data_IF_517017076034
#
_entry.id   IF_517017076034
#
_cell.length_a   1.000
_cell.length_b   1.000
_cell.length_c   1.000
_cell.angle_alpha   90.00
_cell.angle_beta   90.00
_cell.angle_gamma   90.00
#
_symmetry.space_group_name_H-M   'P 1'
#
loop_
_entity.id
_entity.type
_entity.pdbx_description
1 polymer ?
#
# COMPACT_ATOMS: atom_id res chain seq x y z
N UNK A 1 -11.55 34.03 -30.18
CA UNK A 1 -12.27 33.84 -28.43
C UNK A 1 -11.93 32.20 -28.08
N UNK A 2 -12.33 31.36 -29.24
CA UNK A 2 -12.79 29.85 -28.34
C UNK A 2 -11.67 29.38 -27.81
N UNK A 3 -10.09 29.60 -28.29
CA UNK A 3 -8.61 28.89 -27.62
C UNK A 3 -9.02 29.75 -25.72
N UNK A 4 -9.06 31.22 -26.22
CA UNK A 4 -9.30 31.35 -24.37
C UNK A 4 -10.13 31.19 -23.75
N UNK A 5 -11.49 30.97 -24.03
CA UNK A 5 -12.52 29.98 -23.35
C UNK A 5 -11.78 28.78 -22.82
N UNK A 6 -11.00 28.00 -23.82
CA UNK A 6 -10.79 26.27 -23.32
C UNK A 6 -9.77 26.81 -21.73
N UNK A 7 -8.54 28.17 -22.17
CA UNK A 7 -7.72 27.95 -21.17
C UNK A 7 -8.09 28.61 -20.25
N UNK A 8 -8.82 29.49 -20.06
CA UNK A 8 -9.90 30.06 -18.66
C UNK A 8 -10.43 28.69 -18.34
N UNK A 9 -11.17 27.77 -19.10
CA UNK A 9 -11.71 25.93 -18.41
C UNK A 9 -10.63 25.54 -17.93
N UNK A 10 -9.18 25.70 -18.56
CA UNK A 10 -8.02 24.19 -17.88
C UNK A 10 -7.54 25.00 -16.84
N UNK A 11 -7.52 26.71 -16.52
CA UNK A 11 -7.13 26.87 -15.36
C UNK A 11 -8.00 27.12 -14.23
N UNK A 12 -9.45 26.91 -14.33
CA UNK A 12 -10.72 26.87 -13.56
C UNK A 12 -11.05 25.26 -12.89
N UNK A 13 -10.86 24.47 -13.82
CA UNK A 13 -10.09 22.98 -13.60
C UNK A 13 -9.07 22.67 -12.66
N UNK A 14 -7.77 23.18 -12.86
CA UNK A 14 -6.59 23.21 -12.61
C UNK A 14 -6.73 23.52 -10.65
N UNK A 15 -7.55 24.86 -10.37
CA UNK A 15 -7.76 25.47 -9.48
C UNK A 15 -8.60 24.28 -8.80
N UNK A 16 -9.82 24.00 -9.07
CA UNK A 16 -10.68 22.98 -8.45
C UNK A 16 -10.11 21.84 -8.31
N UNK A 17 -9.38 21.14 -9.23
CA UNK A 17 -8.88 20.07 -8.28
C UNK A 17 -7.20 20.01 -7.59
N UNK A 18 -6.90 21.34 -7.09
CA UNK A 18 -5.73 21.44 -5.89
C UNK A 18 -6.57 21.96 -5.20
N UNK A 19 -7.80 22.49 -5.08
CA UNK A 19 -8.65 22.69 -3.74
C UNK A 19 -9.48 21.67 -2.99
N UNK A 20 -9.92 20.60 -4.09
CA UNK A 20 -10.47 19.56 -3.79
C UNK A 20 -9.24 18.45 -3.32
N UNK A 21 -8.05 18.54 -3.69
CA UNK A 21 -7.13 17.62 -3.07
C UNK A 21 -6.61 18.39 -1.89
N UNK A 22 -6.55 19.24 -1.60
CA UNK A 22 -6.19 20.35 -0.16
C UNK A 22 -7.27 19.85 0.86
N UNK A 23 -8.41 20.24 0.35
CA UNK A 23 -9.96 19.98 1.17
C UNK A 23 -10.15 18.77 1.35
N UNK A 24 -9.55 17.59 0.77
CA UNK A 24 -9.82 16.28 0.92
C UNK A 24 -9.57 15.67 2.46
N UNK A 25 -10.44 15.65 3.09
CA UNK A 25 -10.29 15.36 4.74
C UNK A 25 -10.78 13.87 4.59
N UNK A 26 -11.17 12.82 3.60
CA UNK A 26 -11.64 11.79 3.12
C UNK A 26 -10.89 10.67 2.00
N UNK A 27 -10.50 9.67 1.86
CA UNK A 27 -9.94 9.02 0.88
C UNK A 27 -10.93 9.00 -0.45
N UNK A 28 -12.51 9.22 -0.04
CA UNK A 28 -13.14 8.72 -1.35
C UNK A 28 -13.16 10.51 -2.35
N UNK A 29 -12.88 11.09 -1.01
CA UNK A 29 -12.59 12.74 -1.94
C UNK A 29 -11.50 12.56 -2.97
N UNK A 30 -10.09 11.94 -2.08
CA UNK A 30 -9.16 11.87 -3.08
C UNK A 30 -9.11 11.03 -4.36
N UNK A 31 -9.99 9.59 -4.02
CA UNK A 31 -10.47 8.89 -5.08
C UNK A 31 -10.30 9.35 -6.53
N UNK A 32 -11.91 10.30 -5.67
CA UNK A 32 -12.91 11.16 -7.10
C UNK A 32 -11.93 12.16 -7.79
N UNK A 33 -10.92 12.84 -6.53
CA UNK A 33 -9.92 13.56 -7.25
C UNK A 33 -8.97 13.30 -8.09
N UNK A 34 -8.44 11.83 -8.21
CA UNK A 34 -7.62 11.08 -8.87
C UNK A 34 -8.44 10.79 -10.16
N UNK A 35 -9.82 10.23 -10.19
CA UNK A 35 -10.58 10.03 -11.57
C UNK A 35 -10.54 11.53 -12.00
N UNK A 36 -10.90 12.56 -11.77
CA UNK A 36 -11.30 13.74 -12.45
C UNK A 36 -9.75 14.18 -13.00
N UNK A 37 -8.61 13.26 -12.57
CA UNK A 37 -7.21 13.73 -13.25
C UNK A 37 -7.23 13.37 -14.88
N UNK A 38 -7.48 12.46 -15.40
CA UNK A 38 -7.80 12.20 -16.24
C UNK A 38 -8.51 12.88 -17.83
N UNK A 39 -9.45 13.61 -16.92
CA UNK A 39 -10.08 14.54 -17.90
C UNK A 39 -9.58 16.07 -17.84
N UNK A 40 -8.96 16.19 -16.36
CA UNK A 40 -7.64 17.50 -16.74
C UNK A 40 -6.71 17.23 -17.69
N UNK A 41 -5.93 15.85 -17.50
CA UNK A 41 -5.10 15.86 -18.94
C UNK A 41 -5.59 15.54 -19.99
N UNK A 42 -6.84 15.34 -20.19
CA UNK A 42 -7.18 15.11 -21.84
C UNK A 42 -7.57 16.53 -22.04
N UNK A 43 -7.81 18.11 -21.55
CA UNK A 43 -7.90 19.02 -21.54
C UNK A 43 -6.24 19.96 -22.17
N UNK A 44 -5.47 18.87 -21.18
CA UNK A 44 -4.13 19.42 -20.94
C UNK A 44 -3.86 19.02 -22.71
N UNK A 45 -4.12 18.07 -23.61
CA UNK A 45 -3.78 17.45 -24.68
C UNK A 45 -4.26 18.15 -25.70
N UNK A 46 -5.28 18.70 -25.31
CA UNK A 46 -6.37 19.46 -26.01
C UNK A 46 -5.54 20.58 -26.36
N UNK A 47 -5.00 21.43 -24.95
CA UNK A 47 -4.73 23.21 -25.59
C UNK A 47 -3.38 22.67 -25.99
N UNK A 48 -2.26 21.96 -25.47
CA UNK A 48 -1.10 21.86 -26.29
C UNK A 48 -1.42 21.72 -27.89
N UNK A 49 -0.58 22.64 -28.50
CA UNK A 49 -0.42 22.19 -29.91
C UNK A 49 0.45 21.46 -30.49
N UNK A 50 -0.58 20.17 -30.67
CA UNK A 50 0.24 19.17 -31.36
C UNK A 50 1.29 19.78 -32.50
N UNK A 51 2.46 19.96 -32.16
CA UNK A 51 3.38 20.73 -33.45
C UNK A 51 3.82 18.80 -34.76
N UNK A 52 2.36 19.33 -35.35
CA UNK A 52 2.97 18.39 -36.52
C UNK A 52 4.04 18.57 -37.19
N UNK A 53 4.61 17.59 -36.48
CA UNK A 53 6.12 17.08 -37.37
C UNK A 53 6.04 17.25 -38.61
N UNK A 54 6.30 18.72 -39.75
CA UNK A 54 6.58 18.44 -40.78
C UNK A 54 7.62 17.40 -41.14
N UNK A 55 7.69 16.61 -41.70
CA UNK A 55 8.88 16.11 -42.14
C UNK A 55 9.06 16.39 -43.60
N UNK A 56 10.59 16.93 -43.44
CA UNK A 56 10.74 17.75 -44.91
C UNK A 56 11.27 16.02 -45.68
N UNK A 57 11.11 16.53 -47.40
CA UNK A 57 11.04 15.58 -48.26
C UNK A 57 12.25 15.26 -48.41
N UNK A 58 13.18 14.35 -47.60
CA UNK A 58 14.51 14.40 -47.87
C UNK A 58 14.61 13.28 -49.19
N UNK A 59 14.85 13.21 -50.25
CA UNK A 59 15.70 12.58 -51.39
C UNK A 59 16.16 11.09 -51.00
N UNK A 60 15.23 10.51 -51.34
CA UNK A 60 15.77 8.65 -52.08
C UNK A 60 17.30 9.02 -52.19
N UNK A 61 18.00 8.40 -51.35
CA UNK A 61 19.28 8.20 -51.91
C UNK A 61 20.03 6.59 -51.23
N UNK A 62 20.41 5.92 -51.97
CA UNK A 62 21.01 4.36 -51.67
C UNK A 62 21.99 3.99 -51.16
N UNK A 63 21.98 3.07 -50.17
CA UNK A 63 23.25 2.27 -49.14
C UNK A 63 24.57 2.28 -49.40
N UNK A 64 24.88 2.02 -48.20
CA UNK A 64 26.13 2.06 -47.97
C UNK A 64 26.27 1.27 -46.33
N UNK A 65 26.79 0.30 -45.80
CA UNK A 65 26.73 -0.90 -45.02
C UNK A 65 27.81 0.08 -44.12
N UNK A 66 27.55 0.54 -43.13
CA UNK A 66 28.66 0.52 -42.20
C UNK A 66 27.82 0.43 -40.53
N UNK A 67 28.49 -1.05 -39.52
CA UNK A 67 28.16 -0.97 -38.46
C UNK A 67 28.29 0.53 -37.69
N UNK A 68 27.40 1.18 -37.82
CA UNK A 68 26.92 2.73 -36.75
C UNK A 68 26.09 1.99 -35.94
N UNK A 69 26.51 1.48 -34.34
CA UNK A 69 25.81 0.84 -33.30
C UNK A 69 24.95 2.14 -33.19
N UNK A 70 23.64 2.41 -33.29
CA UNK A 70 22.81 3.39 -33.29
C UNK A 70 22.49 3.82 -32.37
N UNK A 71 23.18 5.22 -32.08
CA UNK A 71 23.45 6.19 -31.00
C UNK A 71 21.60 6.62 -30.90
N UNK A 72 20.55 5.99 -31.80
CA UNK A 72 19.29 6.32 -31.35
C UNK A 72 18.66 5.11 -30.18
N UNK A 73 19.44 4.44 -30.14
CA UNK A 73 19.36 2.66 -29.00
C UNK A 73 20.14 3.77 -27.63
N UNK A 74 21.21 4.23 -27.63
CA UNK A 74 21.85 5.06 -26.64
C UNK A 74 21.04 5.96 -25.68
N UNK A 75 20.62 6.90 -26.40
CA UNK A 75 19.38 7.53 -25.75
C UNK A 75 17.80 7.24 -25.68
N UNK A 76 17.57 6.02 -26.58
CA UNK A 76 16.53 5.76 -25.88
C UNK A 76 16.38 4.25 -24.91
N UNK A 77 17.54 3.95 -24.66
CA UNK A 77 17.90 3.18 -23.35
C UNK A 77 18.50 4.24 -22.12
N UNK A 78 18.84 5.20 -22.62
CA UNK A 78 18.97 6.22 -21.38
C UNK A 78 17.60 6.64 -20.93
N UNK A 79 16.53 7.03 -21.63
CA UNK A 79 15.24 7.33 -21.37
C UNK A 79 14.42 6.48 -20.44
N UNK A 80 14.84 5.07 -21.09
CA UNK A 80 14.00 3.64 -20.40
C UNK A 80 14.84 3.48 -18.63
N UNK A 81 16.22 3.66 -18.71
CA UNK A 81 17.02 3.49 -17.60
C UNK A 81 16.36 4.69 -16.43
N UNK A 82 16.27 5.85 -17.30
CA UNK A 82 15.95 7.54 -16.35
C UNK A 82 14.56 6.71 -15.84
N UNK A 83 13.56 6.68 -16.70
CA UNK A 83 12.36 6.74 -16.56
C UNK A 83 12.29 5.67 -15.88
N UNK A 84 12.44 4.56 -15.65
CA UNK A 84 12.09 3.26 -15.01
C UNK A 84 12.79 3.33 -13.39
N UNK A 85 14.20 4.62 -13.37
CA UNK A 85 14.82 4.49 -12.27
C UNK A 85 13.93 5.56 -10.99
N UNK A 86 13.51 6.44 -12.33
CA UNK A 86 12.32 7.76 -11.36
C UNK A 86 11.31 7.18 -10.85
N UNK A 87 10.56 6.59 -11.78
CA UNK A 87 9.63 5.62 -11.24
C UNK A 87 9.36 4.50 -10.44
N UNK A 88 10.27 3.74 -9.94
CA UNK A 88 11.16 3.51 -8.49
C UNK A 88 11.50 3.93 -7.32
N UNK A 89 11.94 5.56 -7.96
CA UNK A 89 12.26 6.11 -6.83
C UNK A 89 10.94 6.72 -6.45
N UNK A 90 9.95 7.07 -6.90
CA UNK A 90 9.03 7.77 -6.73
C UNK A 90 8.15 6.84 -6.16
N UNK A 91 7.54 5.93 -6.50
CA UNK A 91 6.84 4.58 -6.28
C UNK A 91 7.59 3.83 -4.92
N UNK A 92 8.82 4.41 -4.27
CA UNK A 92 9.72 4.32 -3.20
C UNK A 92 9.15 4.65 -1.98
N UNK A 93 8.84 6.40 -2.48
CA UNK A 93 8.57 7.80 -1.43
C UNK A 93 6.72 6.92 -1.21
N UNK A 94 5.66 6.29 -1.97
CA UNK A 94 4.75 6.04 -2.05
C UNK A 94 4.39 5.04 -1.02
N UNK A 95 5.45 3.73 -1.41
CA UNK A 95 5.37 2.41 -0.23
C UNK A 95 5.38 2.59 0.77
N UNK A 96 6.10 3.83 1.67
CA UNK A 96 5.86 4.26 2.88
C UNK A 96 4.66 5.16 3.62
N UNK A 97 3.56 5.12 2.52
CA UNK A 97 2.11 5.74 2.87
C UNK A 97 1.23 4.25 2.53
N UNK A 98 1.65 3.63 1.75
CA UNK A 98 0.97 2.38 1.83
C UNK A 98 0.62 1.37 3.51
N UNK A 99 0.71 1.96 4.49
CA UNK A 99 0.70 1.90 6.21
C UNK A 99 -0.65 2.79 6.78
N UNK A 100 -1.29 3.64 5.53
CA UNK A 100 -2.65 4.53 5.89
C UNK A 100 -3.50 4.42 4.86
N UNK A 101 -4.10 2.73 5.29
CA UNK A 101 -5.26 2.27 4.92
C UNK A 101 -6.44 2.36 5.73
N UNK A 102 -7.19 3.34 5.50
CA UNK A 102 -9.23 3.62 6.54
C UNK A 102 -9.39 1.98 6.38
N UNK A 103 -8.99 1.03 6.18
CA UNK A 103 -10.10 0.12 6.24
C UNK A 103 -9.26 -0.64 7.73
N UNK A 104 -10.21 -1.15 8.68
CA UNK A 104 -9.70 -1.37 10.21
C UNK A 104 -9.04 -2.74 10.52
N UNK A 105 -7.65 -2.70 10.10
CA UNK A 105 -6.34 -3.40 10.67
C UNK A 105 -5.24 -2.67 10.53
N UNK A 106 -4.38 -1.81 11.28
CA UNK A 106 -3.39 -1.54 10.81
C UNK A 106 -2.30 -3.16 11.02
N UNK A 107 -1.92 -3.70 10.31
CA UNK A 107 -0.68 -4.37 10.12
C UNK A 107 0.22 -3.85 10.96
N UNK A 108 0.31 -3.58 12.26
CA UNK A 108 0.92 -2.91 13.30
C UNK A 108 2.41 -3.73 13.31
N UNK A 109 2.97 -2.84 12.73
CA UNK A 109 4.53 -2.30 13.08
C UNK A 109 4.35 -0.83 13.73
N UNK A 110 4.32 -1.15 15.03
CA UNK A 110 4.59 0.34 16.02
C UNK A 110 3.87 1.33 15.53
N UNK A 111 2.59 1.61 16.89
CA UNK A 111 2.01 3.09 16.67
C UNK A 111 0.66 2.81 17.63
N UNK A 112 1.12 3.20 18.93
CA UNK A 112 0.04 3.15 19.81
C UNK A 112 -1.44 3.98 19.83
N UNK A 113 -2.37 3.12 19.68
CA UNK A 113 -3.99 3.80 20.07
C UNK A 113 -4.63 2.68 21.13
N UNK A 114 -4.63 3.45 22.61
CA UNK A 114 -5.38 3.05 23.56
C UNK A 114 -6.44 4.01 22.80
N UNK A 115 -7.77 3.38 22.80
CA UNK A 115 -9.70 3.67 22.95
C UNK A 115 -10.53 3.05 23.41
N UNK A 116 -11.36 3.05 24.44
CA UNK A 116 -11.98 2.35 25.38
C UNK A 116 -12.88 2.42 24.93
N UNK A 117 -13.85 1.02 25.16
CA UNK A 117 -14.84 0.95 25.36
C UNK A 117 -16.38 1.27 24.59
N UNK A 118 -16.96 0.19 23.93
CA UNK A 118 -18.35 0.38 23.61
C UNK A 118 -19.15 -0.83 23.68
N UNK A 119 -19.60 -1.39 24.78
CA UNK A 119 -20.21 -2.70 24.34
C UNK A 119 -21.46 -2.98 23.72
N UNK A 120 -21.07 -3.70 22.32
CA UNK A 120 -22.93 -3.98 21.94
C UNK A 120 -22.77 -5.90 22.32
N UNK A 121 -23.70 -6.40 22.48
CA UNK A 121 -23.75 -7.46 23.04
C UNK A 121 -23.82 -8.59 20.70
N UNK A 122 -23.55 -9.23 20.74
CA UNK A 122 -23.67 -10.21 19.69
C UNK A 122 -23.50 -9.98 18.06
N UNK A 123 -22.38 -10.63 17.96
CA UNK A 123 -21.61 -10.85 16.69
C UNK A 123 -20.28 -11.55 16.51
N UNK A 124 -19.93 -12.86 17.02
CA UNK A 124 -19.20 -13.52 17.14
C UNK A 124 -17.89 -12.99 15.58
N UNK A 125 -17.10 -11.81 15.75
CA UNK A 125 -15.72 -11.97 15.24
C UNK A 125 -15.29 -12.71 15.56
N UNK A 126 -14.43 -13.57 14.32
CA UNK A 126 -13.46 -14.67 14.95
C UNK A 126 -12.03 -13.61 15.12
N UNK A 127 -11.76 -12.56 15.66
CA UNK A 127 -10.75 -11.72 16.29
C UNK A 127 -10.85 -11.32 16.99
N UNK A 128 -10.99 -11.67 18.52
CA UNK A 128 -11.57 -10.98 19.67
C UNK A 128 -10.44 -11.84 20.41
N UNK A 129 -8.87 -12.08 20.41
CA UNK A 129 -8.13 -11.91 21.52
C UNK A 129 -7.96 -10.34 22.06
N UNK A 130 -8.04 -9.83 21.31
CA UNK A 130 -7.96 -7.96 21.67
C UNK A 130 -9.06 -7.60 21.94
N UNK A 131 -10.32 -7.82 22.02
CA UNK A 131 -11.37 -7.87 22.64
C UNK A 131 -12.07 -8.68 24.26
N UNK A 132 -10.75 -9.49 24.29
CA UNK A 132 -10.86 -10.31 25.43
C UNK A 132 -9.71 -9.32 26.79
N UNK A 133 -9.28 -9.00 25.99
CA UNK A 133 -7.52 -8.22 27.01
C UNK A 133 -6.62 -8.49 26.69
N UNK A 134 -6.40 -9.21 25.55
CA UNK A 134 -5.15 -9.92 25.13
C UNK A 134 -4.42 -8.70 23.96
N UNK A 135 -2.95 -8.22 24.53
CA UNK A 135 -2.06 -7.16 23.91
C UNK A 135 -1.11 -8.47 23.39
N UNK A 136 -0.79 -8.23 21.96
CA UNK A 136 0.68 -8.76 21.20
C UNK A 136 1.63 -8.41 22.16
N UNK A 137 2.95 -9.35 22.68
CA UNK A 137 3.79 -9.24 23.77
C UNK A 137 4.92 -9.49 22.93
N UNK A 138 4.71 -10.96 21.88
CA UNK A 138 6.24 -10.58 21.20
C UNK A 138 5.77 -11.77 20.12
N UNK A 139 6.57 -11.61 19.02
CA UNK A 139 6.49 -12.48 17.32
C UNK A 139 7.96 -13.02 16.73
N UNK A 140 7.52 -13.86 16.73
CA UNK A 140 8.57 -15.33 16.63
C UNK A 140 8.65 -15.44 15.41
N UNK A 141 9.34 -14.81 13.48
CA UNK A 141 8.57 -14.72 12.19
C UNK A 141 10.10 -15.73 11.68
N UNK A 142 9.32 -16.99 11.72
CA UNK A 142 10.37 -17.94 10.78
C UNK A 142 9.29 -18.91 9.98
N UNK A 143 9.69 -20.17 9.84
CA UNK A 143 8.79 -20.97 8.85
C UNK A 143 7.93 -21.66 9.79
N UNK A 144 7.73 -21.53 10.64
CA UNK A 144 6.45 -21.56 11.79
C UNK A 144 6.68 -20.12 12.73
N UNK A 145 5.70 -19.10 12.19
CA UNK A 145 5.48 -18.16 13.20
C UNK A 145 4.62 -18.31 14.25
N UNK A 146 5.48 -17.42 15.18
CA UNK A 146 4.81 -17.93 16.21
C UNK A 146 4.07 -16.24 16.84
N UNK A 147 2.78 -15.82 17.33
CA UNK A 147 2.78 -14.74 18.09
C UNK A 147 2.18 -14.85 19.52
N UNK A 148 2.79 -14.02 20.37
CA UNK A 148 2.82 -14.55 22.00
C UNK A 148 1.69 -13.11 22.58
N UNK A 149 0.63 -13.33 22.93
CA UNK A 149 -0.19 -12.52 23.84
C UNK A 149 -0.30 -12.45 25.10
N UNK A 150 -0.08 -11.10 25.96
CA UNK A 150 -0.67 -11.55 27.32
C UNK A 150 -1.52 -10.43 27.60
N UNK A 151 -2.40 -10.67 28.65
CA UNK A 151 -3.23 -9.38 29.31
C UNK A 151 -3.03 -9.02 30.77
N UNK A 152 -3.68 -8.12 31.52
CA UNK A 152 -3.57 -7.61 32.11
C UNK A 152 -3.40 -8.61 33.60
N UNK A 153 -3.58 -9.81 33.40
CA UNK A 153 -3.95 -10.68 34.70
C UNK A 153 -3.00 -11.15 34.70
N UNK A 154 -2.00 -11.50 33.75
CA UNK A 154 -0.55 -11.98 33.32
C UNK A 154 -0.97 -13.70 32.60
N UNK A 155 -2.50 -13.75 32.73
CA UNK A 155 -3.18 -14.68 31.44
C UNK A 155 -2.45 -14.32 29.92
N UNK A 156 -1.50 -15.58 28.98
CA UNK A 156 -1.06 -15.08 28.19
C UNK A 156 -1.61 -16.83 27.17
N UNK A 157 -1.40 -16.15 25.76
CA UNK A 157 -2.28 -16.87 24.68
C UNK A 157 -0.84 -16.87 23.78
N UNK A 158 -0.42 -18.14 23.49
CA UNK A 158 0.43 -18.32 21.94
C UNK A 158 -0.24 -18.86 20.74
N UNK A 159 -0.29 -18.47 19.52
CA UNK A 159 -0.46 -18.68 18.31
C UNK A 159 0.37 -19.35 17.52
N UNK A 160 0.62 -20.51 17.50
CA UNK A 160 0.98 -21.42 15.98
C UNK A 160 0.51 -20.33 14.95
N UNK A 161 1.22 -20.60 13.57
CA UNK A 161 1.39 -20.80 12.34
C UNK A 161 2.20 -21.38 11.97
N UNK A 162 1.27 -22.53 10.94
CA UNK A 162 2.38 -23.50 9.96
C UNK A 162 2.13 -23.09 8.70
N UNK A 163 2.91 -22.36 8.37
CA UNK A 163 3.33 -21.74 6.56
C UNK A 163 3.18 -22.76 5.63
N UNK A 164 3.80 -23.95 6.33
CA UNK A 164 3.43 -24.89 5.15
C UNK A 164 2.03 -26.07 5.17
N UNK A 165 1.31 -25.82 6.33
CA UNK A 165 0.09 -26.44 6.27
C UNK A 165 -1.41 -25.84 6.29
N UNK A 166 -0.21 -24.40 6.39
CA UNK A 166 -1.53 -23.26 6.66
C UNK A 166 -2.74 -23.57 7.53
N UNK A 167 -1.56 -24.10 8.57
CA UNK A 167 -2.64 -24.61 9.98
C UNK A 167 -2.56 -23.02 11.07
N UNK A 168 -3.34 -22.93 11.93
CA UNK A 168 -3.63 -22.13 12.86
C UNK A 168 -3.83 -23.04 14.32
N UNK A 169 -3.32 -23.06 15.43
CA UNK A 169 -3.12 -23.19 16.62
C UNK A 169 -2.90 -22.66 17.64
N UNK A 170 -3.48 -22.74 18.75
CA UNK A 170 -2.95 -22.14 20.03
C UNK A 170 -2.45 -22.68 21.31
N UNK A 171 -2.16 -22.03 22.23
CA UNK A 171 -1.85 -22.43 23.61
C UNK A 171 -2.20 -21.56 24.18
N UNK A 172 -2.67 -22.16 25.29
CA UNK A 172 -2.73 -20.78 26.84
C UNK A 172 -2.48 -21.05 28.06
N UNK A 173 -2.20 -20.31 29.06
CA UNK A 173 -1.79 -19.97 30.04
C UNK A 173 -2.37 -18.99 31.34
N UNK A 174 -2.53 -19.79 33.00
CA UNK A 174 -2.94 -18.11 33.59
C UNK A 174 -1.63 -17.33 33.92
N UNK A 175 -0.56 -17.65 33.76
CA UNK A 175 0.59 -16.76 33.84
C UNK A 175 1.73 -17.64 33.35
N UNK A 176 3.36 -17.16 33.78
CA UNK A 176 4.11 -17.56 32.81
C UNK A 176 4.56 -17.70 31.65
N UNK A 177 4.25 -16.21 31.05
CA UNK A 177 4.34 -15.80 29.97
C UNK A 177 6.10 -16.12 28.60
N UNK A 178 6.94 -15.73 30.07
CA UNK A 178 8.10 -15.62 29.45
C UNK A 178 8.78 -17.24 29.20
N UNK A 179 8.64 -17.63 30.78
CA UNK A 179 9.13 -19.57 30.39
C UNK A 179 8.15 -20.09 29.32
N UNK A 180 6.95 -19.92 28.99
CA UNK A 180 6.16 -20.95 28.37
C UNK A 180 6.57 -20.44 26.41
N UNK A 181 6.77 -19.22 26.71
CA UNK A 181 7.31 -18.41 25.41
C UNK A 181 8.85 -18.63 24.67
N UNK A 182 9.82 -18.80 25.68
CA UNK A 182 10.73 -19.66 25.37
C UNK A 182 10.78 -21.09 25.00
N UNK A 183 9.44 -22.19 25.88
CA UNK A 183 9.93 -22.76 25.17
C UNK A 183 8.10 -23.05 24.39
N UNK A 184 7.83 -22.67 23.54
CA UNK A 184 6.62 -22.14 22.44
C UNK A 184 6.57 -23.19 21.52
N UNK A 185 8.13 -23.94 21.09
CA UNK A 185 7.96 -24.75 19.86
C UNK A 185 7.36 -26.34 20.44
N UNK A 186 7.47 -26.30 21.99
CA UNK A 186 7.18 -27.62 22.89
C UNK A 186 5.67 -27.84 23.50
N UNK A 187 5.12 -26.33 23.31
CA UNK A 187 3.93 -26.24 24.00
C UNK A 187 2.93 -27.46 23.21
N UNK A 188 1.92 -27.88 24.34
CA UNK A 188 0.68 -28.29 23.47
C UNK A 188 -0.24 -27.68 23.10
N UNK A 189 -0.31 -27.31 21.56
CA UNK A 189 -1.23 -26.90 20.99
C UNK A 189 -2.37 -27.53 20.57
N UNK A 190 -4.13 -26.87 20.79
CA UNK A 190 -5.01 -26.87 20.22
C UNK A 190 -5.70 -26.45 18.98
N UNK A 191 -6.68 -26.79 18.27
CA UNK A 191 -7.43 -26.05 17.94
C UNK A 191 -8.73 -24.68 18.04
N UNK A 192 -8.62 -23.57 17.41
CA UNK A 192 -9.24 -22.48 17.85
C UNK A 192 -10.89 -22.60 18.29
N UNK A 193 -11.24 -23.93 18.01
CA UNK A 193 -12.74 -23.86 17.69
C UNK A 193 -12.94 -24.31 19.67
N UNK A 194 -11.67 -24.78 20.19
CA UNK A 194 -11.52 -25.15 21.99
C UNK A 194 -11.64 -23.83 22.60
N UNK A 195 -11.25 -22.78 21.94
CA UNK A 195 -10.59 -21.47 22.91
C UNK A 195 -12.73 -20.18 22.91
N UNK A 196 -13.43 -21.15 22.21
CA UNK A 196 -15.09 -20.36 22.57
C UNK A 196 -15.66 -21.34 23.49
#
# INVERSE_FOLDING_TARGET
MRKILTYIGFVIACVLVSLLFVTATTYIQLAVAVILYPIVAYFVMKILPRKTRVVPAVAVQTAGTQEEVADFDRRTFLKLVGATGIFFFVSSLFGKWAGALPFGKSLGLGGNSIQGNSATPGAGNPGSLTANGYQISEIDDGAITFYGFTNVDGSWLIMKEDTETSSFRYAKGSSGFPASWDNRQNLKYDYYYNLF
#
